data_IF_068529135181
#
_entry.id   IF_068529135181
#
_cell.length_a   1.000
_cell.length_b   1.000
_cell.length_c   1.000
_cell.angle_alpha   90.00
_cell.angle_beta   90.00
_cell.angle_gamma   90.00
#
_symmetry.space_group_name_H-M   'P 1'
#
loop_
_entity.id
_entity.type
_entity.pdbx_description
1 polymer ?
#
# COMPACT_ATOMS: atom_id res chain seq x y z
N UNK A 1 -19.83 -3.33 13.59
CA UNK A 1 -19.99 -3.20 12.93
C UNK A 1 -19.25 -2.66 11.99
N UNK A 2 -19.10 -3.95 10.41
CA UNK A 2 -18.02 -3.68 9.86
C UNK A 2 -18.10 -2.67 8.70
N UNK A 3 -17.04 -1.69 8.42
CA UNK A 3 -16.25 -0.89 7.92
C UNK A 3 -15.89 -1.57 6.25
N UNK A 4 -16.94 -1.55 5.54
CA UNK A 4 -16.73 -2.08 3.91
C UNK A 4 -15.47 -1.80 3.47
N UNK A 5 -14.40 -2.34 3.28
CA UNK A 5 -13.04 -2.10 3.16
C UNK A 5 -12.37 -1.89 1.02
N UNK A 6 -13.98 -2.03 0.85
CA UNK A 6 -14.39 -2.35 -0.70
C UNK A 6 -14.34 -0.75 -1.66
N UNK A 7 -13.88 0.41 -0.83
CA UNK A 7 -13.96 2.09 -1.03
C UNK A 7 -12.98 2.61 -0.28
N UNK A 8 -11.86 1.94 -0.68
CA UNK A 8 -9.82 2.79 -0.93
C UNK A 8 -10.34 3.62 -1.90
N UNK A 9 -10.65 4.72 -2.20
CA UNK A 9 -10.55 5.64 -3.27
C UNK A 9 -9.45 6.44 -3.44
N UNK A 10 -8.51 5.54 -4.40
CA UNK A 10 -7.31 6.51 -4.75
C UNK A 10 -7.54 8.07 -5.54
N UNK A 11 -7.58 8.60 -4.43
CA UNK A 11 -7.76 10.66 -4.61
C UNK A 11 -7.40 11.10 -6.48
N UNK A 12 -8.44 11.53 -6.92
CA UNK A 12 -8.41 11.83 -8.11
C UNK A 12 -6.83 13.16 -8.57
N UNK A 13 -6.34 12.88 -9.93
CA UNK A 13 -5.35 13.99 -10.23
C UNK A 13 -6.28 13.96 -11.40
N UNK A 14 -6.39 15.97 -11.46
CA UNK A 14 -7.13 16.36 -12.24
C UNK A 14 -8.05 16.03 -13.81
N UNK A 15 -8.84 16.26 -13.83
CA UNK A 15 -10.01 15.90 -15.08
C UNK A 15 -9.21 16.73 -16.49
N UNK A 16 -9.30 15.96 -17.43
CA UNK A 16 -9.19 16.47 -18.61
C UNK A 16 -10.49 15.30 -19.53
N UNK A 17 -11.38 16.23 -20.10
CA UNK A 17 -13.00 15.64 -20.32
C UNK A 17 -12.79 14.80 -21.59
N UNK A 18 -13.86 14.25 -21.75
CA UNK A 18 -13.72 13.25 -22.65
C UNK A 18 -13.93 13.36 -24.70
N UNK A 19 -13.44 12.89 -25.12
CA UNK A 19 -14.26 11.87 -26.39
C UNK A 19 -14.79 10.82 -26.90
N UNK A 20 -15.36 10.24 -26.75
CA UNK A 20 -15.37 8.72 -27.24
C UNK A 20 -15.70 8.74 -28.91
N UNK A 21 -14.74 8.10 -29.89
CA UNK A 21 -15.80 7.16 -30.43
C UNK A 21 -15.45 5.79 -30.62
N UNK A 22 -16.21 4.48 -31.09
CA UNK A 22 -16.45 3.60 -31.18
C UNK A 22 -15.59 2.93 -32.21
N UNK A 23 -14.76 1.81 -31.83
CA UNK A 23 -14.20 0.44 -32.63
C UNK A 23 -14.14 -0.78 -31.93
N UNK A 24 -15.19 -1.39 -32.34
CA UNK A 24 -15.17 -3.01 -32.19
C UNK A 24 -14.07 -3.86 -32.57
N UNK A 25 -12.95 -4.23 -32.01
CA UNK A 25 -12.51 -5.48 -32.01
C UNK A 25 -12.42 -6.76 -30.96
N UNK A 26 -13.02 -7.81 -31.32
CA UNK A 26 -13.25 -8.90 -30.71
C UNK A 26 -11.73 -9.70 -31.30
N UNK A 27 -11.40 -10.06 -29.62
CA UNK A 27 -10.48 -11.33 -29.81
C UNK A 27 -9.11 -11.48 -30.40
N UNK A 28 -7.89 -11.24 -29.57
CA UNK A 28 -6.83 -11.96 -29.40
C UNK A 28 -5.88 -12.18 -28.08
N UNK A 29 -5.87 -13.12 -27.50
CA UNK A 29 -5.36 -13.44 -26.04
C UNK A 29 -6.30 -12.35 -24.67
N UNK A 30 -6.62 -13.30 -23.75
CA UNK A 30 -6.69 -12.74 -22.96
C UNK A 30 -5.69 -12.39 -21.77
N UNK A 31 -5.10 -11.34 -21.50
CA UNK A 31 -4.18 -10.97 -20.34
C UNK A 31 -5.36 -11.38 -19.05
N UNK A 32 -5.90 -11.92 -18.45
CA UNK A 32 -6.71 -11.57 -17.33
C UNK A 32 -5.13 -11.27 -16.29
N UNK A 33 -5.61 -10.49 -15.22
CA UNK A 33 -4.62 -9.78 -14.30
C UNK A 33 -4.39 -11.30 -13.63
N UNK A 34 -2.89 -11.34 -13.32
CA UNK A 34 -2.35 -12.45 -12.49
C UNK A 34 -3.02 -12.52 -11.18
N UNK A 35 -3.47 -14.02 -10.51
CA UNK A 35 -4.12 -13.97 -9.56
C UNK A 35 -3.02 -13.82 -8.19
N UNK A 36 -3.20 -12.91 -7.50
CA UNK A 36 -2.30 -12.76 -6.53
C UNK A 36 -2.55 -13.47 -5.02
N UNK A 37 -1.48 -13.76 -4.92
CA UNK A 37 -1.43 -14.61 -3.34
C UNK A 37 -0.71 -14.28 -2.46
N UNK A 38 -0.71 -14.47 -1.18
CA UNK A 38 0.71 -13.57 0.05
C UNK A 38 1.32 -15.56 -0.36
N UNK A 39 2.37 -15.32 -0.19
CA UNK A 39 3.29 -16.14 -0.13
C UNK A 39 3.89 -16.37 1.39
N UNK A 40 3.24 -17.12 1.77
CA UNK A 40 3.19 -18.18 3.52
C UNK A 40 4.72 -18.53 3.40
N UNK A 41 4.89 -19.65 2.60
CA UNK A 41 6.12 -20.42 2.71
C UNK A 41 7.46 -19.46 3.15
N UNK A 42 7.94 -17.90 2.59
CA UNK A 42 8.54 -17.14 2.74
C UNK A 42 8.71 -16.56 4.14
N UNK A 43 9.14 -16.86 5.73
CA UNK A 43 9.31 -16.20 6.69
C UNK A 43 9.03 -14.97 6.68
N UNK A 44 7.50 -14.48 6.78
CA UNK A 44 6.85 -13.12 7.24
C UNK A 44 7.94 -12.08 8.38
N UNK A 45 8.55 -11.46 8.07
CA UNK A 45 9.22 -10.89 8.90
C UNK A 45 8.88 -9.40 9.71
N UNK A 46 8.37 -10.01 10.88
CA UNK A 46 7.87 -9.00 11.94
C UNK A 46 8.42 -8.19 12.74
N UNK A 47 8.91 -7.32 12.57
CA UNK A 47 9.59 -6.67 13.60
C UNK A 47 8.64 -5.33 14.86
N UNK A 48 9.38 -4.63 15.55
CA UNK A 48 8.81 -3.76 16.42
C UNK A 48 9.80 -2.66 17.01
N UNK A 49 9.25 -1.40 16.80
CA UNK A 49 10.23 -0.21 17.26
C UNK A 49 8.97 0.44 18.14
N UNK A 50 9.48 1.67 18.84
CA UNK A 50 9.00 2.69 19.17
C UNK A 50 8.77 3.70 18.63
N UNK A 51 7.40 4.32 18.14
CA UNK A 51 7.86 5.43 17.08
C UNK A 51 8.20 7.03 18.52
N UNK A 52 8.93 7.19 17.84
CA UNK A 52 9.53 8.24 18.29
C UNK A 52 8.29 9.45 18.92
N UNK A 53 7.62 9.84 17.95
CA UNK A 53 6.40 10.78 18.56
C UNK A 53 5.46 10.59 19.04
N UNK A 54 4.60 9.37 19.77
CA UNK A 54 3.79 8.73 20.46
C UNK A 54 4.26 7.87 21.58
N UNK A 55 5.88 7.09 21.53
CA UNK A 55 5.77 6.30 22.43
C UNK A 55 5.31 4.94 22.29
N UNK A 56 4.29 4.62 21.18
CA UNK A 56 3.85 3.03 20.77
C UNK A 56 4.72 2.49 19.69
N UNK A 57 4.33 0.69 20.29
CA UNK A 57 4.78 0.45 19.65
C UNK A 57 4.60 0.24 17.91
N UNK A 58 5.39 0.54 16.77
CA UNK A 58 4.96 0.15 15.46
C UNK A 58 5.32 -0.86 15.42
N UNK A 59 4.68 -1.89 14.07
CA UNK A 59 4.99 -2.88 13.70
C UNK A 59 5.38 -2.60 12.22
N UNK A 60 6.37 -3.51 11.70
CA UNK A 60 7.23 -3.59 10.89
C UNK A 60 6.44 -4.73 9.89
N UNK A 61 6.22 -4.91 8.75
CA UNK A 61 6.33 -5.50 8.02
C UNK A 61 6.63 -6.86 6.46
N UNK A 62 7.18 -7.25 6.68
CA UNK A 62 7.65 -7.78 4.88
C UNK A 62 7.24 -8.93 4.47
N UNK A 63 6.46 -8.63 3.23
CA UNK A 63 5.99 -9.88 2.76
C UNK A 63 5.78 -9.83 1.33
N UNK A 64 6.03 -10.85 0.92
CA UNK A 64 6.22 -11.31 -0.63
C UNK A 64 4.93 -12.07 -1.52
N UNK A 65 4.60 -11.68 -2.46
CA UNK A 65 3.19 -11.45 -2.81
C UNK A 65 3.70 -12.69 -4.85
N UNK A 66 2.79 -13.66 -4.68
CA UNK A 66 3.23 -14.06 -6.10
C UNK A 66 2.17 -13.72 -6.91
N UNK A 67 2.01 -13.47 -8.45
CA UNK A 67 1.02 -13.45 -9.57
C UNK A 67 1.05 -14.70 -10.11
N UNK A 68 -0.10 -15.72 -10.44
CA UNK A 68 0.11 -16.75 -10.89
C UNK A 68 1.01 -17.87 -10.48
N UNK A 69 1.96 -18.12 -8.64
CA UNK A 69 2.21 -18.96 -8.05
C UNK A 69 3.94 -18.37 -8.53
N UNK A 70 4.23 -17.34 -9.37
CA UNK A 70 5.40 -17.09 -9.64
C UNK A 70 5.81 -15.03 -8.95
N UNK A 71 7.02 -14.81 -7.96
CA UNK A 71 7.29 -14.04 -7.24
C UNK A 71 6.91 -12.83 -8.27
N UNK A 72 6.12 -11.78 -7.97
CA UNK A 72 5.64 -10.60 -8.31
C UNK A 72 5.99 -9.30 -7.96
N UNK A 73 5.84 -9.37 -6.10
CA UNK A 73 6.16 -8.14 -5.60
C UNK A 73 6.89 -8.33 -3.89
N UNK A 74 7.43 -7.51 -3.69
CA UNK A 74 7.93 -7.95 -1.95
C UNK A 74 7.42 -6.45 -1.95
N UNK A 75 6.79 -6.15 -0.27
CA UNK A 75 6.26 -5.02 0.31
C UNK A 75 6.89 -4.94 1.37
N UNK A 76 7.00 -4.01 2.21
CA UNK A 76 6.86 -3.21 3.33
C UNK A 76 6.27 -2.53 4.03
N UNK A 77 5.58 -2.70 5.12
CA UNK A 77 4.55 -2.31 5.52
C UNK A 77 4.87 -1.59 7.13
N UNK A 78 4.94 -0.03 7.56
CA UNK A 78 5.17 0.35 8.76
C UNK A 78 3.40 0.51 9.21
N UNK A 79 3.54 0.14 10.61
CA UNK A 79 2.36 0.30 11.17
C UNK A 79 2.14 1.06 12.18
N UNK A 80 1.52 2.09 12.46
CA UNK A 80 1.90 3.14 13.05
C UNK A 80 0.88 3.16 13.76
N UNK A 81 0.62 3.28 15.18
CA UNK A 81 -0.64 2.76 16.47
C UNK A 81 -1.32 4.16 16.17
N UNK A 82 -0.27 5.65 16.49
CA UNK A 82 -0.22 6.31 16.76
C UNK A 82 -1.19 6.93 15.40
N UNK A 83 -2.64 7.77 16.06
CA UNK A 83 -3.79 8.12 15.12
C UNK A 83 -3.25 9.53 15.09
N UNK A 84 -2.61 10.89 13.82
CA UNK A 84 -2.99 12.12 14.07
C UNK A 84 -4.44 12.43 15.38
N UNK A 85 -3.79 13.50 16.13
CA UNK A 85 -4.79 13.70 17.28
C UNK A 85 -6.13 14.13 17.43
N UNK A 86 -6.28 14.59 15.46
CA UNK A 86 -7.81 14.90 15.12
C UNK A 86 -8.45 14.50 14.78
N UNK A 87 -7.87 12.94 14.36
CA UNK A 87 -8.61 11.79 13.44
C UNK A 87 -8.81 10.71 14.26
N UNK A 88 -7.95 10.89 14.73
CA UNK A 88 -8.52 8.71 15.85
C UNK A 88 -7.67 8.09 14.79
N UNK A 89 -7.59 7.85 14.17
CA UNK A 89 -7.64 6.88 13.31
C UNK A 89 -6.09 6.56 12.64
N UNK A 90 -5.46 4.94 12.89
CA UNK A 90 -3.85 4.80 12.96
C UNK A 90 -3.79 5.02 11.27
N UNK A 91 -2.25 5.11 11.64
CA UNK A 91 -1.80 5.28 9.99
C UNK A 91 -0.64 4.50 8.99
N UNK A 92 -0.41 4.06 8.04
CA UNK A 92 0.38 3.16 7.90
C UNK A 92 1.21 3.24 6.75
N UNK A 93 2.47 3.12 6.31
CA UNK A 93 3.19 3.03 5.10
C UNK A 93 3.19 1.81 4.22
N UNK A 94 3.37 1.79 3.05
CA UNK A 94 3.13 0.57 2.12
C UNK A 94 4.19 0.86 1.11
N UNK A 95 5.72 0.40 1.67
CA UNK A 95 6.77 0.24 0.40
C UNK A 95 6.85 -1.09 -0.39
N UNK A 96 6.42 -1.02 -1.88
CA UNK A 96 6.07 -2.22 -2.57
C UNK A 96 7.68 -2.02 -3.60
N UNK A 97 8.37 -3.14 -3.86
CA UNK A 97 8.79 -4.01 -4.48
C UNK A 97 8.53 -4.52 -6.04
N UNK A 98 8.92 -3.62 -7.10
CA UNK A 98 8.76 -4.68 -8.45
C UNK A 98 9.77 -5.26 -9.10
N UNK A 99 10.49 -6.07 -9.91
CA UNK A 99 11.69 -6.46 -10.17
C UNK A 99 10.83 -7.88 -11.26
N UNK A 100 11.33 -7.97 -12.59
CA UNK A 100 11.21 -8.88 -13.37
C UNK A 100 12.14 -9.68 -13.40
N UNK A 101 13.05 -9.79 -12.52
CA UNK A 101 14.23 -11.01 -12.25
C UNK A 101 13.80 -12.15 -11.09
N UNK A 102 13.99 -11.14 -10.09
CA UNK A 102 13.64 -10.93 -8.22
C UNK A 102 15.24 -10.99 -8.09
N UNK A 103 16.37 -11.66 -9.01
CA UNK A 103 17.68 -12.28 -8.58
C UNK A 103 18.36 -11.12 -7.42
N UNK A 104 19.09 -11.85 -7.26
CA UNK A 104 19.99 -10.78 -5.70
C UNK A 104 21.28 -9.70 -6.41
N UNK A 105 20.32 -8.55 -5.85
CA UNK A 105 20.82 -7.21 -6.25
C UNK A 105 21.04 -7.12 -8.00
N UNK A 106 19.51 -7.13 -8.25
CA UNK A 106 19.34 -6.85 -9.72
C UNK A 106 18.53 -5.54 -9.67
N UNK A 107 19.46 -4.29 -11.16
CA UNK A 107 19.36 -3.22 -11.37
C UNK A 107 17.90 -3.07 -11.66
N UNK A 108 17.10 -4.11 -11.92
CA UNK A 108 15.61 -3.35 -12.48
C UNK A 108 14.59 -3.47 -11.28
N UNK A 109 14.84 -3.45 -10.43
CA UNK A 109 13.96 -3.21 -8.50
C UNK A 109 13.55 -1.55 -8.93
N UNK A 110 12.84 -1.39 -8.73
CA UNK A 110 11.55 -0.03 -8.85
C UNK A 110 10.54 -0.29 -7.19
N UNK A 111 10.80 0.68 -6.59
CA UNK A 111 10.04 0.87 -5.26
C UNK A 111 9.02 1.89 -5.50
N UNK A 112 7.71 1.82 -5.35
CA UNK A 112 6.86 3.07 -4.93
C UNK A 112 6.20 2.71 -3.47
N UNK A 113 6.15 3.67 -2.91
CA UNK A 113 5.83 4.02 -1.30
C UNK A 113 4.31 4.56 -1.56
N UNK A 114 3.65 4.57 -0.46
CA UNK A 114 2.13 5.07 -0.13
C UNK A 114 1.73 5.28 1.24
N UNK A 115 1.36 6.31 1.70
CA UNK A 115 0.67 6.71 2.82
C UNK A 115 -1.06 6.21 3.05
N UNK A 116 -1.18 5.38 3.87
CA UNK A 116 -2.68 5.22 4.28
C UNK A 116 -3.26 5.73 5.71
N UNK A 117 -3.37 6.63 5.43
CA UNK A 117 -3.72 7.14 6.77
C UNK A 117 -5.80 8.37 6.55
N UNK A 118 -6.12 8.70 7.70
CA UNK A 118 -6.60 9.48 7.28
C UNK A 118 -6.63 11.16 6.90
N UNK A 119 -7.68 11.86 5.93
CA UNK A 119 -7.06 13.09 5.12
C UNK A 119 -8.14 13.46 5.50
N UNK A 120 -7.95 15.07 5.82
CA UNK A 120 -8.71 16.18 6.57
C UNK A 120 -9.94 16.29 5.07
N UNK A 121 -11.38 16.52 5.16
CA UNK A 121 -12.63 15.92 4.44
C UNK A 121 -12.50 14.91 3.52
N UNK A 122 -12.03 14.02 4.10
CA UNK A 122 -12.49 12.53 3.27
C UNK A 122 -13.07 11.72 4.61
N UNK A 123 -14.55 11.15 4.10
CA UNK A 123 -14.88 10.25 5.27
C UNK A 123 -14.26 9.27 5.68
N UNK A 124 -12.82 9.17 5.14
CA UNK A 124 -12.49 7.20 5.17
C UNK A 124 -10.69 7.42 5.00
N UNK A 125 -10.41 6.65 5.31
CA UNK A 125 -8.87 5.97 5.17
C UNK A 125 -8.45 6.32 3.53
N UNK A 126 -7.71 7.34 2.95
CA UNK A 126 -7.01 7.52 1.92
C UNK A 126 -5.53 6.15 1.42
N UNK A 127 -5.36 5.99 0.57
CA UNK A 127 -4.33 5.59 0.03
C UNK A 127 -3.38 6.86 -1.21
N UNK A 128 -2.21 7.59 -0.48
CA UNK A 128 -2.05 8.30 -1.17
C UNK A 128 -0.48 8.13 -1.25
N UNK A 129 0.34 8.94 -2.41
CA UNK A 129 1.60 8.57 -3.12
C UNK A 129 2.49 8.95 -2.03
N UNK A 130 3.89 8.43 -1.82
CA UNK A 130 4.60 9.09 -0.86
C UNK A 130 6.15 8.97 -1.93
N UNK A 131 7.03 9.28 -1.24
CA UNK A 131 8.35 9.05 -1.58
C UNK A 131 8.53 7.87 -0.97
N UNK A 132 9.19 6.75 -2.02
CA UNK A 132 9.48 5.58 -1.17
C UNK A 132 10.44 5.35 -0.38
N UNK A 133 10.31 4.83 0.31
CA UNK A 133 10.99 3.50 1.47
C UNK A 133 12.36 4.75 1.76
N UNK A 134 11.75 6.19 2.17
CA UNK A 134 12.45 6.75 2.71
C UNK A 134 12.78 6.82 4.09
N UNK A 135 12.38 5.74 5.22
CA UNK A 135 12.69 5.40 6.70
C UNK A 135 13.58 4.32 6.37
N UNK A 136 14.05 3.74 4.96
CA UNK A 136 15.10 2.71 4.87
C UNK A 136 16.14 3.19 4.16
N UNK A 137 17.24 3.14 4.92
CA UNK A 137 18.92 3.29 3.64
C UNK A 137 18.48 2.47 2.59
N UNK A 138 19.53 3.33 1.58
CA UNK A 138 19.51 3.14 0.24
C UNK A 138 20.69 1.40 0.19
N UNK A 139 19.50 0.63 -0.09
CA UNK A 139 20.24 -0.92 -0.35
C UNK A 139 19.76 -1.55 -1.77
N UNK A 140 20.74 -2.18 -2.50
CA UNK A 140 20.50 -2.89 -3.95
C UNK A 140 18.66 -3.14 -3.49
N UNK A 141 18.00 -3.94 -2.97
CA UNK A 141 16.96 -4.60 -2.52
C UNK A 141 15.77 -3.56 -2.54
N UNK A 142 16.14 -2.55 -2.47
CA UNK A 142 14.66 -1.47 -2.67
C UNK A 142 15.24 -0.74 -4.58
N UNK A 143 16.33 -0.91 -4.71
CA UNK A 143 16.54 -0.60 -6.72
C UNK A 143 16.29 0.74 -6.14
N UNK A 144 15.53 1.45 -7.38
CA UNK A 144 15.32 2.97 -7.68
C UNK A 144 13.65 3.49 -6.53
N UNK A 145 13.91 3.73 -6.07
CA UNK A 145 13.14 4.44 -5.52
C UNK A 145 12.33 5.62 -5.67
N UNK A 146 11.04 5.92 -6.16
CA UNK A 146 10.56 6.72 -6.71
C UNK A 146 9.96 8.33 -6.11
N UNK A 147 10.05 8.92 -6.07
CA UNK A 147 9.71 10.04 -5.55
C UNK A 147 8.16 10.07 -5.97
N UNK A 148 6.94 10.49 -5.08
CA UNK A 148 5.49 10.85 -5.60
C UNK A 148 5.26 11.05 -6.86
N UNK A 149 5.84 12.13 -6.98
CA UNK A 149 6.54 12.56 -8.56
C UNK A 149 6.38 11.76 -9.87
N UNK A 150 7.20 11.08 -9.47
CA UNK A 150 7.75 10.04 -10.12
C UNK A 150 6.79 8.60 -10.13
N UNK A 151 6.06 8.30 -9.26
CA UNK A 151 5.57 7.17 -9.18
C UNK A 151 4.01 7.35 -9.42
N UNK A 152 3.25 8.52 -10.00
CA UNK A 152 2.25 9.51 -10.16
C UNK A 152 2.36 9.52 -12.19
N UNK A 153 3.56 9.31 -12.70
CA UNK A 153 3.87 9.29 -14.28
C UNK A 153 4.27 8.02 -14.59
N UNK A 154 4.28 7.17 -13.71
CA UNK A 154 5.11 5.44 -13.76
C UNK A 154 3.99 4.51 -14.36
N UNK A 155 4.13 3.70 -15.30
CA UNK A 155 3.46 2.63 -16.11
C UNK A 155 2.90 1.64 -15.26
N UNK A 156 3.70 1.26 -14.12
CA UNK A 156 3.52 0.14 -13.05
C UNK A 156 2.30 0.72 -12.00
N UNK A 157 2.27 2.31 -12.12
CA UNK A 157 1.21 2.62 -10.83
C UNK A 157 0.15 1.93 -11.10
N UNK A 158 -0.79 1.30 -11.96
CA UNK A 158 -2.08 0.74 -11.81
C UNK A 158 -1.94 -0.66 -11.35
N UNK A 159 -0.65 -1.36 -11.52
CA UNK A 159 -0.28 -2.87 -10.48
C UNK A 159 -0.09 -2.49 -9.35
N UNK A 160 0.90 -0.98 -8.94
CA UNK A 160 1.11 -0.77 -7.64
C UNK A 160 -0.34 -0.45 -6.98
N UNK A 161 -1.01 -0.17 -7.40
CA UNK A 161 -2.72 0.34 -6.71
C UNK A 161 -3.44 -0.39 -6.17
N UNK A 162 -3.28 -1.89 -7.46
CA UNK A 162 -3.99 -3.44 -7.06
C UNK A 162 -3.38 -4.22 -6.46
N UNK A 163 -1.85 -3.96 -5.72
CA UNK A 163 -1.14 -4.38 -4.82
C UNK A 163 -1.67 -4.14 -3.75
N UNK A 164 -1.49 -3.06 -3.24
CA UNK A 164 -1.54 -2.31 -2.21
C UNK A 164 -3.46 -2.78 -1.69
N UNK A 165 -4.34 -2.76 -2.96
CA UNK A 165 -5.40 -3.06 -2.98
C UNK A 165 -5.57 -4.47 -2.58
N UNK A 166 -5.15 -5.42 -3.16
CA UNK A 166 -4.90 -6.82 -2.46
C UNK A 166 -4.04 -6.82 -1.00
N UNK A 167 -3.29 -6.23 -0.50
CA UNK A 167 -2.23 -6.43 0.17
C UNK A 167 -3.53 -6.01 1.79
N UNK A 168 -4.08 -5.23 1.43
CA UNK A 168 -5.17 -4.52 2.43
C UNK A 168 -6.40 -5.24 2.49
N UNK A 169 -6.90 -6.62 1.40
CA UNK A 169 -7.55 -7.32 1.40
C UNK A 169 -7.26 -8.60 1.87
N UNK A 170 -6.08 -9.09 1.50
CA UNK A 170 -5.53 -10.47 2.39
C UNK A 170 -4.73 -10.48 3.26
N UNK A 171 -4.10 -9.59 4.09
CA UNK A 171 -3.20 -9.51 4.92
C UNK A 171 -4.12 -9.01 6.31
N UNK A 172 -4.34 -10.22 6.97
CA UNK A 172 -4.94 -10.21 8.47
C UNK A 172 -3.99 -8.83 9.15
N UNK A 173 -2.83 -8.86 8.68
CA UNK A 173 -2.09 -7.65 10.19
C UNK A 173 -2.38 -6.30 9.62
N UNK A 174 -2.19 -6.23 8.34
CA UNK A 174 -2.97 -4.72 7.70
C UNK A 174 -4.12 -4.57 8.35
N UNK A 175 -5.20 -5.32 8.09
CA UNK A 175 -6.69 -5.37 8.42
C UNK A 175 -7.37 -4.97 9.74
N UNK A 176 -6.71 -5.49 10.56
CA UNK A 176 -6.52 -5.69 11.83
C UNK A 176 -5.95 -4.02 12.34
N UNK A 177 -5.11 -3.94 11.85
CA UNK A 177 -4.42 -2.39 12.17
C UNK A 177 -5.29 -1.61 11.62
N UNK A 178 -5.66 -1.29 10.49
CA UNK A 178 -6.86 -0.34 9.83
C UNK A 178 -8.03 -0.65 10.38
N UNK A 179 -8.49 -1.65 11.42
CA UNK A 179 -9.88 -1.60 11.99
C UNK A 179 -9.64 -1.43 13.39
N UNK A 180 -8.93 -0.84 13.71
CA UNK A 180 -8.47 -0.73 15.33
C UNK A 180 -8.72 1.03 15.50
N UNK A 181 -9.91 1.81 15.63
CA UNK A 181 -9.76 3.01 16.01
C UNK A 181 -8.85 3.19 17.21
N UNK A 182 -7.70 4.02 17.16
CA UNK A 182 -6.91 3.59 18.67
C UNK A 182 -7.60 4.69 18.95
N UNK A 183 -7.80 4.17 20.63
CA UNK A 183 -8.67 4.82 21.56
C UNK A 183 -8.90 6.17 21.44
N UNK A 184 -9.61 7.15 20.86
CA UNK A 184 -9.87 8.80 21.46
C UNK A 184 -10.03 8.70 22.60
N UNK A 185 -9.42 9.78 23.46
CA UNK A 185 -9.83 9.85 24.48
C UNK A 185 -11.25 11.26 24.45
N UNK A 186 -11.69 11.64 23.66
CA UNK A 186 -12.83 11.93 23.39
C UNK A 186 -13.88 11.08 23.26
N UNK A 187 -13.87 10.50 23.07
CA UNK A 187 -15.48 9.43 22.57
C UNK A 187 -16.00 8.57 23.57
N UNK A 188 -15.30 9.03 24.63
CA UNK A 188 -16.07 8.31 25.78
C UNK A 188 -17.01 9.35 26.40
N UNK A 189 -18.52 8.36 26.45
CA UNK A 189 -19.86 8.96 27.13
C UNK A 189 -20.53 9.83 26.57
N UNK A 190 -21.61 9.72 25.58
CA UNK A 190 -22.72 10.15 24.88
C UNK A 190 -23.79 8.99 24.83
N UNK A 191 -24.88 8.63 25.58
CA UNK A 191 -25.39 9.38 26.37
C UNK A 191 -25.83 7.53 27.52
#
# INVERSE_FOLDING_TARGET
MLVCMTQLHFGPTCEASRTTDSADHSDVFGTSDPELTLDHEFATRISKDVCVDCGSLTTMLTRFVLGDGIAHAAYFASLHPCAEPATGWPEMWIDAIFSESWDEGSADRTTFGCRIGYVEGEGYPVCTLVDAATEHPDTADFGHKLSAAEADKHPALPEFRRLVGFALLADDVLRVHMALPTGHPGLAQRT
#
